data_IF_700345557941
#
_entry.id   IF_700345557941
#
_cell.length_a   1.000
_cell.length_b   1.000
_cell.length_c   1.000
_cell.angle_alpha   90.00
_cell.angle_beta   90.00
_cell.angle_gamma   90.00
#
_symmetry.space_group_name_H-M   'P 1'
#
loop_
_entity.id
_entity.type
_entity.pdbx_description
1 polymer ?
#
# COMPACT_ATOMS: atom_id res chain seq x y z
N UNK A 1 -7.42 -39.21 -9.25
CA UNK A 1 -6.64 -38.28 -8.97
C UNK A 1 -6.11 -37.10 -9.07
N UNK A 2 -6.78 -36.45 -10.40
CA UNK A 2 -6.66 -35.31 -11.29
C UNK A 2 -8.31 -34.16 -10.77
N UNK A 3 -8.72 -35.03 -10.21
CA UNK A 3 -10.30 -34.47 -10.21
C UNK A 3 -9.61 -32.97 -8.43
N UNK A 4 -9.05 -33.78 -7.62
CA UNK A 4 -9.28 -33.15 -6.21
C UNK A 4 -8.17 -31.85 -6.56
N UNK A 5 -7.22 -31.89 -7.26
CA UNK A 5 -6.65 -30.94 -7.65
C UNK A 5 -6.94 -29.50 -7.44
N UNK A 6 -7.55 -29.56 -9.20
CA UNK A 6 -8.60 -29.10 -9.66
C UNK A 6 -9.62 -28.56 -9.24
N UNK A 7 -10.26 -29.11 -8.63
CA UNK A 7 -11.36 -28.45 -7.04
C UNK A 7 -11.13 -27.62 -6.11
N UNK A 8 -9.72 -28.20 -5.58
CA UNK A 8 -9.12 -27.39 -4.82
C UNK A 8 -8.64 -25.73 -5.02
N UNK A 9 -7.90 -25.91 -6.30
CA UNK A 9 -7.38 -24.62 -6.94
C UNK A 9 -8.76 -23.69 -7.04
N UNK A 10 -9.81 -23.94 -7.68
CA UNK A 10 -11.27 -23.52 -7.53
C UNK A 10 -11.68 -23.00 -6.77
N UNK A 11 -11.24 -23.89 -5.62
CA UNK A 11 -12.47 -23.33 -3.96
C UNK A 11 -11.12 -22.59 -3.25
N UNK A 12 -10.09 -22.23 -3.86
CA UNK A 12 -8.60 -21.12 -3.19
C UNK A 12 -9.54 -19.98 -4.39
N UNK A 13 -9.40 -19.82 -5.27
CA UNK A 13 -9.49 -19.37 -6.20
C UNK A 13 -11.11 -18.42 -6.07
N UNK A 14 -12.09 -18.81 -5.75
CA UNK A 14 -13.53 -18.43 -5.15
C UNK A 14 -13.36 -17.41 -3.70
N UNK A 15 -12.41 -18.12 -2.99
CA UNK A 15 -12.22 -17.51 -1.78
C UNK A 15 -11.46 -16.66 -2.19
N UNK A 16 -10.19 -16.55 -2.16
CA UNK A 16 -9.44 -15.17 -2.65
C UNK A 16 -10.27 -13.99 -3.48
N UNK A 17 -11.32 -14.28 -4.75
CA UNK A 17 -12.14 -13.09 -5.53
C UNK A 17 -12.85 -13.04 -4.51
N UNK A 18 -13.55 -13.58 -3.49
CA UNK A 18 -14.83 -13.40 -2.45
C UNK A 18 -14.63 -12.35 -1.53
N UNK A 19 -13.38 -12.32 -1.01
CA UNK A 19 -12.12 -11.74 -0.52
C UNK A 19 -11.47 -10.02 -0.85
N UNK A 20 -11.51 -10.17 -2.20
CA UNK A 20 -10.83 -8.91 -2.85
C UNK A 20 -11.70 -7.95 -3.78
N UNK A 21 -11.25 -6.60 -3.00
CA UNK A 21 -12.15 -5.59 -3.99
C UNK A 21 -12.21 -5.50 -5.20
N UNK A 22 -13.29 -5.79 -5.88
CA UNK A 22 -13.27 -5.39 -7.31
C UNK A 22 -14.00 -3.74 -7.77
N UNK A 23 -14.32 -2.98 -7.47
CA UNK A 23 -15.01 -2.41 -7.33
C UNK A 23 -14.69 -1.03 -5.93
N UNK A 24 -14.00 0.24 -6.08
CA UNK A 24 -14.17 1.54 -5.11
C UNK A 24 -16.00 2.01 -5.60
N UNK A 25 -16.80 1.89 -4.22
CA UNK A 25 -18.20 2.75 -4.02
C UNK A 25 -18.40 4.11 -4.06
N UNK A 26 -16.83 4.78 -2.74
CA UNK A 26 -16.86 5.54 -2.13
C UNK A 26 -16.06 6.32 -1.66
N UNK A 27 -15.75 7.26 -1.88
CA UNK A 27 -14.59 8.21 -1.18
C UNK A 27 -15.02 8.74 0.29
N UNK A 28 -15.00 8.18 1.14
CA UNK A 28 -15.95 9.35 2.22
C UNK A 28 -14.88 10.32 2.86
N UNK A 29 -13.62 10.02 2.97
CA UNK A 29 -12.60 11.12 3.27
C UNK A 29 -11.13 10.90 2.77
N UNK A 30 -10.66 12.05 1.88
CA UNK A 30 -9.09 12.29 1.55
C UNK A 30 -8.78 13.49 1.91
N UNK A 31 -8.53 12.93 2.98
CA UNK A 31 -7.40 14.81 3.92
C UNK A 31 -6.35 14.52 4.22
N UNK A 32 -5.53 15.70 4.45
CA UNK A 32 -4.23 15.56 4.19
C UNK A 32 -3.98 15.11 6.44
N UNK A 33 -3.21 14.29 6.51
CA UNK A 33 -2.96 13.66 7.10
C UNK A 33 -1.77 14.68 8.75
N UNK A 34 -1.29 15.26 8.18
CA UNK A 34 0.22 15.75 8.93
C UNK A 34 -0.47 17.56 8.82
N UNK A 35 0.02 17.86 10.79
CA UNK A 35 -0.24 19.08 10.37
C UNK A 35 0.73 20.55 9.48
N UNK A 36 0.51 21.47 9.68
CA UNK A 36 1.27 22.31 9.00
C UNK A 36 2.71 22.69 9.27
N UNK A 37 3.67 21.87 8.33
CA UNK A 37 5.00 22.19 8.55
C UNK A 37 5.13 20.69 8.55
N UNK A 38 4.53 19.55 8.68
CA UNK A 38 4.87 18.51 8.40
C UNK A 38 4.97 17.39 7.31
N UNK A 39 4.13 18.02 6.04
CA UNK A 39 4.88 17.25 5.21
C UNK A 39 5.40 18.12 3.94
N UNK A 40 7.07 18.09 4.63
CA UNK A 40 8.26 18.79 4.03
C UNK A 40 8.43 18.97 2.81
N UNK A 41 8.67 17.17 2.09
CA UNK A 41 9.35 16.94 0.63
C UNK A 41 8.18 16.59 -0.35
N UNK A 42 6.45 16.17 0.27
CA UNK A 42 5.78 15.71 0.20
C UNK A 42 4.36 15.47 0.69
N UNK A 43 3.56 15.64 0.02
CA UNK A 43 2.21 15.82 0.61
C UNK A 43 1.89 13.85 0.66
N UNK A 44 0.95 14.13 2.00
CA UNK A 44 0.21 12.94 2.57
C UNK A 44 -1.07 12.88 2.68
N UNK A 45 -1.43 12.17 1.92
CA UNK A 45 -3.39 12.38 2.30
C UNK A 45 -3.55 10.92 2.64
N UNK A 46 -4.64 11.19 3.88
CA UNK A 46 -5.35 9.61 4.17
C UNK A 46 -6.49 9.62 3.40
N UNK A 47 -6.67 8.23 2.95
CA UNK A 47 -8.35 8.19 1.63
C UNK A 47 -8.96 7.04 2.67
N UNK A 48 -10.40 7.18 2.94
CA UNK A 48 -10.84 6.45 3.77
C UNK A 48 -12.45 6.14 2.33
N UNK A 49 -12.44 5.12 1.93
CA UNK A 49 -13.53 4.45 1.33
C UNK A 49 -14.01 3.51 1.82
N UNK A 50 -15.15 3.05 0.93
CA UNK A 50 -16.38 1.74 0.87
C UNK A 50 -15.70 0.97 -0.68
N UNK A 51 -15.41 -0.09 -0.89
CA UNK A 51 -15.02 -1.02 -1.58
C UNK A 51 -16.01 -2.16 -1.72
N UNK A 52 -16.73 -2.14 -3.24
CA UNK A 52 -17.20 -4.17 -3.47
C UNK A 52 -16.17 -4.93 -3.22
N UNK A 53 -16.68 -5.97 -2.63
CA UNK A 53 -15.83 -7.12 -2.79
C UNK A 53 -16.49 -7.92 -3.90
N UNK A 54 -15.77 -9.13 -4.41
CA UNK A 54 -16.13 -10.17 -5.26
C UNK A 54 -17.48 -11.14 -4.93
N UNK A 55 -17.39 -11.09 -3.66
CA UNK A 55 -18.67 -11.82 -2.72
C UNK A 55 -20.14 -10.84 -2.79
N UNK A 56 -20.07 -9.67 -3.00
CA UNK A 56 -20.77 -8.70 -3.07
C UNK A 56 -20.87 -8.21 -2.08
N UNK A 57 -20.73 -8.23 -1.24
CA UNK A 57 -20.27 -7.36 0.26
C UNK A 57 -19.90 -6.28 0.14
N UNK A 58 -19.77 -5.24 1.26
CA UNK A 58 -19.12 -4.02 1.42
C UNK A 58 -18.09 -4.20 2.29
N UNK A 59 -16.49 -3.53 2.29
CA UNK A 59 -15.72 -2.84 2.47
C UNK A 59 -15.10 -2.14 2.65
N UNK A 60 -15.02 -1.49 4.25
CA UNK A 60 -14.24 -0.17 4.81
C UNK A 60 -12.68 -0.76 4.44
N UNK A 61 -12.32 0.76 3.72
CA UNK A 61 -10.55 0.51 3.47
C UNK A 61 -10.14 2.09 4.13
N UNK A 62 -9.17 2.23 4.21
CA UNK A 62 -8.09 3.21 4.84
C UNK A 62 -6.76 2.92 4.34
N UNK A 63 -6.35 3.90 3.17
CA UNK A 63 -4.72 4.01 2.67
C UNK A 63 -4.18 4.98 2.99
N UNK A 64 -2.79 5.02 3.13
CA UNK A 64 -1.98 6.93 3.44
C UNK A 64 -1.62 7.10 1.64
N UNK A 65 -1.66 8.28 1.03
CA UNK A 65 -0.89 8.23 -0.62
C UNK A 65 -0.12 9.10 0.35
N UNK A 66 1.07 8.87 -0.84
CA UNK A 66 2.28 9.99 -0.53
C UNK A 66 2.56 10.73 -1.90
N UNK A 67 2.25 11.87 -1.90
CA UNK A 67 2.30 12.72 -3.19
C UNK A 67 3.40 13.25 -3.43
N UNK A 68 4.35 13.42 -4.41
CA UNK A 68 4.92 15.23 -4.71
C UNK A 68 4.55 15.98 -4.08
N UNK A 69 5.23 16.77 -3.76
CA UNK A 69 4.66 18.63 -3.49
C UNK A 69 4.10 19.02 -4.67
N UNK A 70 3.07 20.24 -4.71
CA UNK A 70 2.73 21.00 -5.67
C UNK A 70 3.61 22.03 -5.52
N UNK A 71 4.73 22.08 -4.87
CA UNK A 71 5.51 23.32 -4.98
C UNK A 71 6.23 23.26 -5.82
N UNK A 72 7.14 23.94 -6.88
CA UNK A 72 8.01 23.12 -7.88
C UNK A 72 9.99 23.49 -7.08
N UNK A 73 10.03 24.09 -6.21
CA UNK A 73 10.90 24.41 -5.18
C UNK A 73 11.17 22.95 -4.69
N UNK A 74 10.31 22.28 -3.73
CA UNK A 74 10.76 21.17 -3.47
C UNK A 74 9.90 19.98 -4.05
N UNK A 75 9.55 19.95 -4.92
CA UNK A 75 10.04 19.11 -6.10
C UNK A 75 11.30 18.77 -6.90
N UNK A 76 12.05 20.18 -7.21
CA UNK A 76 13.23 19.97 -7.38
C UNK A 76 13.85 19.42 -6.26
N UNK A 77 13.91 19.63 -5.40
CA UNK A 77 14.96 18.82 -3.80
C UNK A 77 14.60 17.89 -3.82
N UNK A 78 13.06 17.40 -3.85
CA UNK A 78 13.01 16.11 -4.03
C UNK A 78 13.40 15.21 -4.60
N UNK A 79 13.44 15.21 -6.40
CA UNK A 79 14.19 14.93 -7.43
C UNK A 79 15.65 15.08 -6.73
N UNK A 80 16.27 15.76 -6.27
CA UNK A 80 17.97 16.03 -6.52
C UNK A 80 18.30 15.56 -5.36
N UNK A 81 17.12 15.11 -4.11
CA UNK A 81 17.52 14.01 -2.62
C UNK A 81 17.57 12.32 -3.15
N UNK A 82 16.23 12.34 -4.18
CA UNK A 82 15.70 11.37 -4.95
C UNK A 82 14.81 10.38 -3.63
N UNK A 83 14.04 10.87 -3.49
CA UNK A 83 13.18 10.91 -1.83
C UNK A 83 12.46 9.95 -2.63
N UNK A 84 11.64 9.55 -3.47
CA UNK A 84 10.59 9.12 -3.99
C UNK A 84 11.12 7.78 -4.49
N UNK A 85 12.64 7.76 -5.39
CA UNK A 85 13.30 6.55 -5.85
C UNK A 85 13.66 5.50 -4.96
N UNK A 86 14.62 6.55 -3.93
CA UNK A 86 14.93 5.39 -2.27
C UNK A 86 13.99 4.78 -1.65
N UNK A 87 12.89 5.56 -1.75
CA UNK A 87 11.21 5.13 -0.81
C UNK A 87 11.35 3.93 -1.95
N UNK A 88 11.27 3.88 -2.82
CA UNK A 88 10.47 2.61 -4.07
C UNK A 88 11.06 1.61 -3.79
N UNK A 89 12.32 1.89 -4.07
CA UNK A 89 13.58 0.51 -3.90
C UNK A 89 14.03 0.14 -2.82
N UNK A 90 13.28 1.03 -1.23
CA UNK A 90 13.35 0.21 -0.20
C UNK A 90 12.18 -0.60 -0.20
N UNK A 91 10.99 0.03 -0.56
CA UNK A 91 9.77 -1.28 -0.49
C UNK A 91 9.59 -2.18 -1.45
N UNK A 92 9.90 -1.93 -2.67
CA UNK A 92 10.11 -2.95 -3.48
C UNK A 92 11.08 -4.07 -3.55
N UNK A 93 12.61 -3.79 -3.17
CA UNK A 93 13.75 -4.47 -2.84
C UNK A 93 14.14 -4.92 -1.67
N UNK A 94 14.76 -3.95 -1.09
CA UNK A 94 15.11 -4.10 0.30
C UNK A 94 14.42 -4.75 1.45
N UNK A 95 13.28 -4.16 1.80
CA UNK A 95 12.32 -4.74 2.87
C UNK A 95 12.02 -6.07 2.72
N UNK A 96 11.37 -6.55 1.34
CA UNK A 96 10.86 -8.01 1.32
C UNK A 96 11.96 -9.03 1.68
N UNK A 97 13.41 -8.84 1.42
CA UNK A 97 14.83 -9.00 1.42
C UNK A 97 15.33 -9.11 2.55
N UNK A 98 15.10 -8.45 3.10
CA UNK A 98 14.60 -8.31 5.16
C UNK A 98 13.59 -8.87 5.86
N UNK A 99 12.44 -9.64 5.11
CA UNK A 99 11.79 -10.44 5.62
C UNK A 99 11.94 -11.77 5.20
N UNK A 100 12.87 -11.68 3.86
CA UNK A 100 13.53 -13.22 3.63
C UNK A 100 14.51 -13.47 4.48
N UNK A 101 15.31 -12.70 5.01
CA UNK A 101 16.23 -12.77 6.32
C UNK A 101 15.72 -12.95 7.48
N UNK A 102 14.71 -12.44 8.02
CA UNK A 102 13.56 -13.08 9.11
C UNK A 102 13.54 -14.08 8.98
N UNK A 103 12.77 -14.50 7.88
CA UNK A 103 12.33 -16.15 7.83
C UNK A 103 13.25 -16.85 7.71
N UNK A 104 14.43 -16.69 7.06
CA UNK A 104 15.84 -18.08 7.65
C UNK A 104 16.02 -18.30 8.90
N UNK A 105 16.20 -17.49 10.07
CA UNK A 105 16.35 -17.34 11.30
C UNK A 105 14.64 -17.71 12.47
N UNK A 106 13.71 -18.00 11.45
CA UNK A 106 12.56 -18.39 12.04
C UNK A 106 12.21 -17.08 13.27
N UNK A 107 12.40 -15.91 12.90
CA UNK A 107 12.35 -14.79 13.86
C UNK A 107 10.64 -14.63 12.75
N UNK A 108 9.79 -15.21 13.74
CA UNK A 108 8.14 -14.82 13.64
C UNK A 108 7.18 -13.71 14.14
N UNK A 109 8.25 -12.24 14.65
CA UNK A 109 7.72 -11.71 14.83
C UNK A 109 6.71 -10.47 13.74
N UNK A 110 5.91 -9.77 14.10
CA UNK A 110 5.62 -8.62 12.88
C UNK A 110 6.71 -7.86 12.54
N UNK A 111 6.48 -7.89 10.98
CA UNK A 111 7.30 -7.08 10.44
C UNK A 111 7.46 -5.59 11.10
N UNK A 112 8.30 -4.83 11.53
CA UNK A 112 8.36 -3.41 12.10
C UNK A 112 8.04 -1.70 11.01
N UNK A 113 7.72 -2.32 9.95
CA UNK A 113 7.42 -1.54 8.66
C UNK A 113 5.72 -1.76 8.33
N UNK A 114 5.07 -0.22 7.78
CA UNK A 114 4.13 -0.78 7.03
C UNK A 114 4.06 -1.28 5.18
N UNK A 115 2.81 -1.77 4.83
CA UNK A 115 3.19 -1.79 3.67
C UNK A 115 2.84 -0.82 2.52
N UNK A 116 3.73 -1.10 1.53
CA UNK A 116 3.43 -0.72 0.14
C UNK A 116 2.65 -1.18 -0.75
N UNK A 117 1.58 -0.77 -1.00
CA UNK A 117 0.54 -1.54 -2.35
C UNK A 117 0.79 -0.60 -3.52
N UNK A 118 1.02 0.40 -3.93
CA UNK A 118 1.65 0.66 -5.27
C UNK A 118 2.94 1.93 -5.07
N UNK A 119 2.88 2.15 -6.51
CA UNK A 119 3.60 3.43 -6.15
C UNK A 119 3.58 3.86 -7.99
N UNK A 120 3.92 5.30 -7.99
CA UNK A 120 4.62 5.27 -9.62
C UNK A 120 5.87 6.43 -9.22
N UNK A 121 6.32 5.91 -10.33
CA UNK A 121 7.81 6.41 -10.67
C UNK A 121 7.90 8.01 -9.76
N UNK A 122 9.16 8.14 -9.26
CA UNK A 122 9.66 9.60 -8.82
C UNK A 122 8.21 10.66 -8.23
N UNK A 123 6.88 9.74 -8.29
CA UNK A 123 5.97 11.32 -7.61
C UNK A 123 4.78 10.82 -6.78
N UNK A 124 4.74 9.41 -6.43
CA UNK A 124 3.91 8.82 -5.79
C UNK A 124 3.91 7.55 -4.66
N UNK A 125 3.57 7.22 -4.09
CA UNK A 125 3.55 6.12 -3.24
C UNK A 125 1.91 5.87 -2.57
N UNK A 126 2.34 4.43 -2.50
CA UNK A 126 0.20 3.80 -1.66
C UNK A 126 0.57 2.98 -0.50
N UNK A 127 0.46 3.45 0.79
CA UNK A 127 0.98 2.98 1.68
C UNK A 127 -0.75 1.88 3.10
N UNK A 128 -0.44 0.73 2.96
CA UNK A 128 -0.82 0.69 4.59
C UNK A 128 -1.41 1.37 5.32
N UNK A 129 -2.25 1.91 6.26
CA UNK A 129 -3.03 2.93 6.90
C UNK A 129 -2.42 2.38 8.41
N UNK A 130 -1.56 2.74 9.05
CA UNK A 130 -1.28 1.95 10.67
C UNK A 130 -2.44 2.86 11.88
N UNK A 131 -2.97 3.35 11.62
CA UNK A 131 -4.03 4.19 12.75
C UNK A 131 -5.25 3.27 12.36
N UNK A 132 -5.64 1.79 11.79
CA UNK A 132 -6.74 1.61 11.31
C UNK A 132 -7.05 0.49 13.09
#
# INVERSE_FOLDING_TARGET
MADRKSWLEMVLKRKTFNDSPIKVIAIEDASGVVGKGENYLSEIERVKGTVLLGSGKTKKVSLIIKNQHVTEQMKKMSLELGVFVREIIMYRDILPKMEDLLAEIKDTEDIMWGRCYDYRLYDQLVFEDLNV
#
